data_IF_725742232454
#
_entry.id   IF_725742232454
#
_cell.length_a   1.000
_cell.length_b   1.000
_cell.length_c   1.000
_cell.angle_alpha   90.00
_cell.angle_beta   90.00
_cell.angle_gamma   90.00
#
_symmetry.space_group_name_H-M   'P 1'
#
loop_
_entity.id
_entity.type
_entity.pdbx_description
1 polymer ?
#
# COMPACT_ATOMS: atom_id res chain seq x y z
N UNK A 1 10.66 15.54 1.13
CA UNK A 1 11.27 15.50 0.26
C UNK A 1 10.47 15.06 -1.06
N UNK A 2 10.07 15.70 -1.98
CA UNK A 2 9.67 15.55 -3.22
C UNK A 2 9.91 14.43 -3.86
N UNK A 3 9.99 13.19 -3.76
CA UNK A 3 10.87 12.19 -4.39
C UNK A 3 9.95 12.24 -5.73
N UNK A 4 10.22 12.71 -7.31
CA UNK A 4 9.96 12.30 -8.33
C UNK A 4 9.65 10.76 -8.67
N UNK A 5 10.34 9.81 -8.24
CA UNK A 5 10.35 8.81 -8.68
C UNK A 5 9.05 7.83 -7.93
N UNK A 6 8.91 8.35 -6.48
CA UNK A 6 7.58 8.29 -5.22
C UNK A 6 6.25 8.42 -5.89
N UNK A 7 6.56 9.32 -6.76
CA UNK A 7 5.18 9.92 -7.20
C UNK A 7 4.68 9.22 -8.54
N UNK A 8 5.58 8.97 -9.42
CA UNK A 8 5.10 7.47 -10.34
C UNK A 8 5.10 5.91 -10.04
N UNK A 9 5.90 5.56 -8.99
CA UNK A 9 5.42 4.65 -8.12
C UNK A 9 4.07 4.47 -7.71
N UNK A 10 3.95 5.88 -7.20
CA UNK A 10 2.63 6.05 -6.27
C UNK A 10 1.17 6.14 -7.31
N UNK A 11 1.54 6.35 -8.52
CA UNK A 11 0.72 6.96 -9.83
C UNK A 11 -0.09 5.38 -10.33
N UNK A 12 1.20 4.20 -10.71
CA UNK A 12 1.11 3.26 -10.98
C UNK A 12 0.48 1.88 -10.22
N UNK A 13 0.57 2.58 -8.97
CA UNK A 13 -0.29 1.69 -7.62
C UNK A 13 -1.84 2.37 -7.43
N UNK A 14 -1.99 3.35 -8.25
CA UNK A 14 -3.42 3.98 -8.55
C UNK A 14 -3.79 3.70 -9.70
N UNK A 15 -3.41 3.32 -10.65
CA UNK A 15 -3.53 2.85 -11.83
C UNK A 15 -4.14 1.67 -11.70
N UNK A 16 -2.92 0.23 -10.88
CA UNK A 16 -3.67 -1.12 -10.61
C UNK A 16 -4.85 -1.07 -9.77
N UNK A 17 -5.19 0.40 -9.02
CA UNK A 17 -6.09 0.22 -7.94
C UNK A 17 -7.33 0.22 -8.92
N UNK A 18 -7.30 1.11 -9.70
CA UNK A 18 -8.74 1.19 -10.73
C UNK A 18 -9.10 0.36 -11.67
N UNK A 19 -8.17 -0.11 -11.69
CA UNK A 19 -8.13 -1.59 -13.59
C UNK A 19 -8.48 -2.75 -12.44
N UNK A 20 -8.16 -3.31 -11.58
CA UNK A 20 -7.96 -4.64 -10.90
C UNK A 20 -8.50 -4.75 -9.53
N UNK A 21 -8.48 -3.34 -9.15
CA UNK A 21 -9.29 -3.88 -7.55
C UNK A 21 -10.64 -3.70 -7.89
N UNK A 22 -11.66 -3.39 -8.59
CA UNK A 22 -12.77 -3.94 -9.24
C UNK A 22 -13.19 -5.59 -9.48
N UNK A 23 -12.16 -5.75 -9.75
CA UNK A 23 -12.03 -6.97 -10.48
C UNK A 23 -11.91 -8.30 -9.15
N UNK A 24 -11.69 -8.38 -8.29
CA UNK A 24 -11.23 -8.79 -6.92
C UNK A 24 -11.49 -8.41 -5.83
N UNK A 25 -12.49 -9.03 -5.22
CA UNK A 25 -13.17 -8.66 -3.54
C UNK A 25 -11.89 -8.47 -2.74
N UNK A 26 -12.29 -7.84 -1.73
CA UNK A 26 -11.93 -7.22 -0.34
C UNK A 26 -11.12 -8.21 0.10
N UNK A 27 -9.88 -8.64 -0.11
CA UNK A 27 -8.67 -9.22 0.27
C UNK A 27 -8.24 -8.81 1.97
N UNK A 28 -7.69 -7.60 1.91
CA UNK A 28 -7.00 -7.06 2.81
C UNK A 28 -7.95 -7.19 4.28
N UNK A 29 -7.37 -7.47 4.64
CA UNK A 29 -7.61 -7.53 6.28
C UNK A 29 -7.35 -6.29 6.98
N UNK A 30 -6.65 -5.98 6.99
CA UNK A 30 -6.43 -3.97 6.97
C UNK A 30 -6.56 -2.67 6.71
N UNK A 31 -6.91 -2.04 7.67
CA UNK A 31 -7.58 -0.49 7.01
C UNK A 31 -6.13 0.35 7.15
N UNK A 32 -6.54 1.34 6.18
CA UNK A 32 -5.99 1.37 4.80
C UNK A 32 -5.39 -0.26 4.13
N UNK A 33 -6.44 -0.36 2.97
CA UNK A 33 -6.03 -1.58 1.94
C UNK A 33 -4.39 -1.55 2.38
N UNK A 34 -3.89 -2.73 1.95
CA UNK A 34 -2.49 -2.91 1.71
C UNK A 34 -1.99 -2.12 0.66
N UNK A 35 -2.75 -1.68 -0.67
CA UNK A 35 -2.16 -0.91 -2.05
C UNK A 35 -2.34 0.14 -1.62
N UNK A 36 -3.26 0.92 -0.73
CA UNK A 36 -3.58 2.07 -0.07
C UNK A 36 -2.26 2.75 0.38
N UNK A 37 -2.03 1.74 1.78
CA UNK A 37 -0.95 1.52 2.46
C UNK A 37 0.56 1.79 1.50
N UNK A 38 0.86 1.20 0.63
CA UNK A 38 1.46 1.27 -0.61
C UNK A 38 1.91 2.56 -0.88
N UNK A 39 0.52 3.14 -1.27
CA UNK A 39 0.91 4.18 -1.96
C UNK A 39 0.85 5.64 -1.22
N UNK A 40 0.86 5.54 0.46
CA UNK A 40 0.68 6.63 0.83
C UNK A 40 2.31 6.48 1.68
N UNK A 41 3.03 5.01 1.54
CA UNK A 41 4.09 4.83 2.33
C UNK A 41 5.17 5.17 1.03
N UNK A 42 5.24 4.94 0.12
CA UNK A 42 5.76 5.54 -0.86
C UNK A 42 5.46 7.16 -0.96
N UNK A 43 5.12 7.79 -0.90
CA UNK A 43 4.40 8.86 -0.57
C UNK A 43 5.13 9.65 0.28
N UNK A 44 5.01 8.84 1.56
CA UNK A 44 5.93 10.00 2.97
C UNK A 44 6.96 9.34 2.82
N UNK A 45 7.47 8.30 2.91
CA UNK A 45 8.64 7.55 3.14
C UNK A 45 10.33 7.64 1.65
N UNK A 46 9.26 7.58 0.99
CA UNK A 46 9.91 7.52 -0.42
C UNK A 46 9.79 5.94 -0.82
N UNK A 47 10.43 5.61 -2.01
CA UNK A 47 10.55 4.55 -3.03
C UNK A 47 11.22 3.24 -1.56
N UNK A 48 12.47 3.40 -1.26
CA UNK A 48 13.17 2.28 -0.58
C UNK A 48 12.32 1.97 0.88
N UNK A 49 11.99 2.79 1.88
CA UNK A 49 11.41 2.55 2.94
C UNK A 49 10.06 2.58 2.31
N UNK A 50 9.25 3.24 1.63
CA UNK A 50 7.64 2.56 1.28
C UNK A 50 7.80 1.37 0.50
N UNK A 51 8.60 0.32 -0.26
CA UNK A 51 8.54 -0.57 -0.33
C UNK A 51 8.96 -2.19 0.82
N UNK A 52 9.83 -1.77 1.60
CA UNK A 52 10.02 -2.40 2.28
C UNK A 52 8.49 -1.97 3.34
N UNK A 53 8.27 -1.53 4.00
CA UNK A 53 7.31 -1.45 4.66
C UNK A 53 5.48 -1.75 3.68
N UNK A 54 5.88 -1.68 2.53
CA UNK A 54 4.45 -2.36 1.87
C UNK A 54 4.45 -3.96 1.98
N UNK A 55 5.81 -4.78 1.81
CA UNK A 55 6.54 -5.74 1.40
C UNK A 55 5.76 -6.29 2.66
N UNK A 56 6.54 -5.99 4.20
CA UNK A 56 6.05 -6.46 5.39
C UNK A 56 4.87 -6.38 5.79
N UNK A 57 3.97 -5.65 4.95
CA UNK A 57 2.56 -5.40 5.33
C UNK A 57 1.52 -6.47 4.53
N UNK A 58 2.03 -6.33 3.40
CA UNK A 58 1.94 -7.63 2.59
C UNK A 58 1.74 -9.14 3.46
N UNK A 59 3.12 -9.31 3.45
CA UNK A 59 3.31 -10.57 4.13
C UNK A 59 2.60 -11.19 5.16
N UNK A 60 2.36 -9.74 6.11
CA UNK A 60 1.32 -10.00 7.77
C UNK A 60 0.22 -9.61 6.90
N UNK A 61 -0.46 -9.53 5.78
CA UNK A 61 -1.92 -9.89 5.19
C UNK A 61 -2.44 -11.01 4.93
N UNK A 62 -2.51 -12.06 5.60
CA UNK A 62 -2.89 -13.61 5.67
C UNK A 62 -4.39 -13.34 6.41
N UNK A 63 -5.05 -14.94 6.07
CA UNK A 63 -6.43 -14.93 6.73
C UNK A 63 -6.34 -15.25 7.72
N UNK A 64 -5.32 -15.56 8.72
CA UNK A 64 -5.04 -15.78 10.15
C UNK A 64 -4.59 -14.30 11.06
N UNK A 65 -4.26 -13.02 9.95
CA UNK A 65 -4.33 -12.12 10.58
C UNK A 65 -5.33 -11.70 11.39
N UNK A 66 -5.64 -11.21 12.47
CA UNK A 66 -6.95 -10.20 12.64
C UNK A 66 -7.20 -8.79 11.86
N UNK A 67 -6.34 -8.12 11.45
CA UNK A 67 -6.47 -7.14 11.02
C UNK A 67 -6.30 -6.03 11.64
N UNK A 68 -6.69 -4.92 10.80
CA UNK A 68 -7.38 -3.84 12.09
C UNK A 68 -6.48 -2.28 11.44
N UNK A 69 -6.55 -1.22 12.21
CA UNK A 69 -6.52 -0.07 11.87
C UNK A 69 -4.96 0.63 11.65
N UNK A 70 -4.16 -0.03 10.65
CA UNK A 70 -3.00 0.81 10.62
C UNK A 70 -2.34 1.43 9.50
N UNK A 71 -2.93 2.61 9.81
CA UNK A 71 -2.05 3.94 8.47
C UNK A 71 -0.48 4.29 9.02
N UNK A 72 0.14 4.30 7.66
CA UNK A 72 1.32 5.12 7.44
C UNK A 72 1.60 6.16 8.51
N UNK A 73 2.11 6.22 9.40
CA UNK A 73 2.63 7.01 10.28
C UNK A 73 3.75 8.33 9.44
N UNK A 74 3.57 9.71 9.37
CA UNK A 74 4.20 10.94 9.02
C UNK A 74 5.41 11.07 9.61
#
# INVERSE_FOLDING_TARGET
MRNIPSNIIAALVRLYQIVISPLFPNSCRYYPSCSEYARQAFLTHGVIKGLAMSIWRILRCNPWSKGGYDPVRR
#
